data_IF_172295849450
#
_entry.id   IF_172295849450
#
_cell.length_a   1.000
_cell.length_b   1.000
_cell.length_c   1.000
_cell.angle_alpha   90.00
_cell.angle_beta   90.00
_cell.angle_gamma   90.00
#
_symmetry.space_group_name_H-M   'P 1'
#
loop_
_entity.id
_entity.type
_entity.pdbx_description
1 polymer ?
#
# COMPACT_ATOMS: atom_id res chain seq x y z
N UNK A 1 25.84 -14.72 -34.68
CA UNK A 1 25.35 -13.99 -33.39
C UNK A 1 24.12 -14.28 -32.51
N UNK A 2 24.34 -14.40 -30.93
CA UNK A 2 23.02 -15.10 -30.57
C UNK A 2 21.94 -14.00 -30.24
N UNK A 3 20.85 -14.44 -30.93
CA UNK A 3 19.84 -14.08 -31.05
C UNK A 3 19.17 -13.18 -29.69
N UNK A 4 19.56 -11.90 -29.08
CA UNK A 4 19.17 -11.48 -27.59
C UNK A 4 17.65 -12.04 -27.67
N UNK A 5 17.31 -12.96 -27.14
CA UNK A 5 15.73 -12.83 -26.28
C UNK A 5 16.02 -11.94 -25.22
N UNK A 6 14.60 -11.24 -25.56
CA UNK A 6 13.93 -10.16 -24.34
C UNK A 6 12.53 -10.89 -24.25
N UNK A 7 12.38 -10.59 -22.75
CA UNK A 7 11.10 -10.46 -22.46
C UNK A 7 9.92 -10.08 -23.30
N UNK A 8 10.61 -8.94 -24.07
CA UNK A 8 9.22 -7.93 -24.86
C UNK A 8 9.09 -8.59 -26.03
N UNK A 9 9.75 -9.62 -26.54
CA UNK A 9 9.68 -10.32 -27.60
C UNK A 9 9.16 -11.83 -27.50
N UNK A 10 8.58 -12.30 -26.53
CA UNK A 10 7.76 -12.97 -26.10
C UNK A 10 6.33 -12.58 -26.23
N UNK A 11 5.50 -13.90 -26.36
CA UNK A 11 3.93 -13.46 -27.09
C UNK A 11 3.38 -13.60 -26.06
N UNK A 12 2.26 -12.72 -25.91
CA UNK A 12 1.17 -12.03 -24.79
C UNK A 12 0.75 -13.47 -23.87
N UNK A 13 0.75 -14.39 -24.38
CA UNK A 13 0.08 -15.61 -23.99
C UNK A 13 1.25 -16.10 -23.11
N UNK A 14 2.24 -16.13 -23.71
CA UNK A 14 3.54 -16.33 -22.59
C UNK A 14 4.02 -15.34 -21.55
N UNK A 15 3.71 -14.18 -21.49
CA UNK A 15 4.30 -13.06 -20.70
C UNK A 15 2.96 -13.22 -19.65
N UNK A 16 1.79 -13.39 -20.24
CA UNK A 16 0.50 -13.36 -19.17
C UNK A 16 0.41 -15.10 -18.03
N UNK A 17 1.15 -15.73 -18.52
CA UNK A 17 1.55 -17.31 -17.65
C UNK A 17 2.92 -16.53 -16.78
N UNK A 18 3.70 -16.12 -16.93
CA UNK A 18 4.85 -15.36 -16.24
C UNK A 18 4.25 -14.73 -15.07
N UNK A 19 3.49 -13.88 -15.58
CA UNK A 19 2.95 -12.72 -14.53
C UNK A 19 1.68 -13.33 -13.84
N UNK A 20 0.88 -14.93 -13.90
CA UNK A 20 0.29 -15.34 -13.40
C UNK A 20 0.89 -16.23 -12.13
N UNK A 21 2.06 -16.54 -12.17
CA UNK A 21 3.17 -17.24 -11.12
C UNK A 21 3.96 -16.12 -10.44
N UNK A 22 3.68 -14.67 -10.53
CA UNK A 22 4.16 -13.84 -9.76
C UNK A 22 3.75 -13.50 -8.48
N UNK A 23 4.13 -12.76 -7.55
CA UNK A 23 3.03 -12.57 -6.38
C UNK A 23 3.08 -11.42 -6.33
N UNK A 24 2.63 -10.30 -5.63
CA UNK A 24 2.26 -9.34 -6.08
C UNK A 24 3.52 -8.24 -5.58
N UNK A 25 4.21 -8.96 -4.91
CA UNK A 25 5.90 -7.94 -4.88
C UNK A 25 6.03 -7.89 -6.04
N UNK A 26 6.72 -9.22 -6.83
CA UNK A 26 7.73 -9.28 -8.13
C UNK A 26 6.58 -8.49 -9.36
N UNK A 27 5.19 -8.58 -8.99
CA UNK A 27 4.62 -7.95 -10.11
C UNK A 27 4.68 -6.13 -10.31
N UNK A 28 4.77 -5.97 -8.29
CA UNK A 28 5.11 -4.44 -8.12
C UNK A 28 6.65 -3.80 -8.72
N UNK A 29 7.59 -4.82 -8.89
CA UNK A 29 9.08 -4.90 -9.62
C UNK A 29 9.15 -5.09 -10.59
N UNK A 30 8.77 -5.37 -11.52
CA UNK A 30 8.35 -5.83 -12.93
C UNK A 30 7.55 -4.91 -13.71
N UNK A 31 6.84 -4.20 -12.66
CA UNK A 31 6.25 -2.76 -13.45
C UNK A 31 6.78 -1.51 -13.11
N UNK A 32 8.24 -1.84 -12.81
CA UNK A 32 9.27 -0.63 -12.54
C UNK A 32 10.19 -0.85 -13.41
N UNK A 33 10.16 -1.70 -14.61
CA UNK A 33 10.94 -2.26 -15.55
C UNK A 33 11.32 -1.16 -16.62
N UNK A 34 9.94 -1.39 -17.43
CA UNK A 34 9.86 -0.67 -18.47
C UNK A 34 8.46 -0.30 -18.92
N UNK A 35 8.17 0.45 -19.69
CA UNK A 35 6.91 1.03 -19.55
C UNK A 35 5.89 -0.24 -20.67
N UNK A 36 6.37 -1.14 -21.33
CA UNK A 36 5.70 -2.21 -22.13
C UNK A 36 5.09 -2.81 -20.98
N UNK A 37 6.07 -3.29 -19.95
CA UNK A 37 5.75 -4.67 -19.02
C UNK A 37 4.73 -3.52 -17.95
N UNK A 38 4.68 -2.10 -17.89
CA UNK A 38 3.82 -1.77 -17.13
C UNK A 38 2.41 -2.03 -17.23
N UNK A 39 2.22 -1.27 -18.68
CA UNK A 39 1.11 -1.01 -19.61
C UNK A 39 0.62 -2.76 -19.84
N UNK A 40 1.16 -3.62 -20.17
CA UNK A 40 1.00 -5.21 -19.79
C UNK A 40 0.34 -5.80 -18.62
N UNK A 41 1.28 -5.12 -17.38
CA UNK A 41 0.85 -5.92 -16.40
C UNK A 41 -0.88 -4.77 -15.71
N UNK A 42 -0.75 -3.68 -16.36
CA UNK A 42 -2.30 -2.94 -15.41
C UNK A 42 -3.50 -3.44 -16.10
N UNK A 43 -2.86 -3.61 -17.47
CA UNK A 43 -4.34 -4.37 -18.32
C UNK A 43 -4.41 -5.24 -17.95
N UNK A 44 -3.76 -6.51 -18.08
CA UNK A 44 -3.99 -8.06 -17.78
C UNK A 44 -4.39 -8.11 -15.96
N UNK A 45 -4.22 -7.12 -14.89
CA UNK A 45 -4.31 -7.45 -13.70
C UNK A 45 -4.93 -8.27 -13.07
N UNK A 46 -3.36 -9.54 -12.63
CA UNK A 46 -3.51 -10.90 -12.44
C UNK A 46 -4.52 -11.22 -11.03
N UNK A 47 -4.61 -10.00 -10.21
CA UNK A 47 -4.80 -9.47 -8.68
C UNK A 47 -6.30 -8.95 -8.76
N UNK A 48 -7.27 -9.66 -7.35
CA UNK A 48 -8.15 -8.55 -7.20
C UNK A 48 -7.59 -8.05 -5.60
N UNK A 49 -7.77 -7.07 -5.18
CA UNK A 49 -7.41 -6.44 -3.86
C UNK A 49 -8.70 -6.92 -3.33
N UNK A 50 -8.65 -7.13 -2.44
CA UNK A 50 -9.85 -7.83 -1.31
C UNK A 50 -10.08 -7.12 -0.20
N UNK A 51 -8.97 -6.68 0.80
CA UNK A 51 -8.64 -6.09 2.07
C UNK A 51 -7.77 -5.08 1.38
N UNK A 52 -7.79 -3.74 2.13
CA UNK A 52 -7.09 -3.07 2.09
C UNK A 52 -7.04 -2.19 4.14
N UNK A 53 -6.29 -2.32 4.73
CA UNK A 53 -6.26 -1.87 5.57
C UNK A 53 -5.07 -1.39 6.55
N UNK A 54 -5.10 -0.13 7.10
CA UNK A 54 -3.94 1.56 7.48
C UNK A 54 -4.37 1.08 8.89
N UNK A 55 -3.19 0.50 9.78
CA UNK A 55 -2.63 1.36 10.97
C UNK A 55 -2.03 2.76 11.01
N UNK A 56 -2.17 3.66 11.92
CA UNK A 56 -1.35 4.59 12.39
C UNK A 56 -1.26 5.09 13.26
N UNK A 57 -0.15 5.01 13.42
CA UNK A 57 0.90 5.30 15.08
C UNK A 57 1.73 6.39 14.66
N UNK A 58 2.38 7.01 15.75
CA UNK A 58 3.37 8.69 15.77
C UNK A 58 3.84 8.39 15.38
N UNK A 59 5.11 7.32 14.93
CA UNK A 59 6.25 7.36 14.05
C UNK A 59 6.22 6.08 13.19
N UNK A 60 4.74 5.81 12.91
CA UNK A 60 4.82 4.35 11.84
C UNK A 60 3.44 4.36 11.26
N UNK A 61 3.32 3.73 10.02
CA UNK A 61 2.02 2.87 9.31
C UNK A 61 2.39 1.65 9.13
N UNK A 62 1.62 1.22 9.68
CA UNK A 62 0.93 -0.26 8.59
C UNK A 62 0.17 -0.81 7.96
N UNK A 63 0.46 -1.34 6.59
CA UNK A 63 -0.65 -1.09 5.73
C UNK A 63 -0.91 -2.78 5.38
N UNK A 64 -1.62 -2.99 5.56
CA UNK A 64 -1.91 -4.60 5.36
C UNK A 64 -2.56 -4.39 3.53
N UNK A 65 -2.43 -4.98 2.86
CA UNK A 65 -3.14 -5.62 1.47
C UNK A 65 -3.39 -7.14 1.16
N UNK A 66 -4.72 -7.55 1.21
CA UNK A 66 -5.05 -9.04 0.94
C UNK A 66 -5.36 -8.59 -0.17
N UNK A 67 -4.97 -9.54 -0.90
CA UNK A 67 -5.82 -9.76 -2.83
C UNK A 67 -5.86 -11.30 -3.20
N UNK A 68 -6.80 -11.83 -3.87
CA UNK A 68 -6.89 -13.06 -5.02
C UNK A 68 -6.37 -12.88 -5.63
N UNK A 69 -5.41 -14.29 -6.37
CA UNK A 69 -4.66 -14.25 -7.51
C UNK A 69 -6.06 -15.46 -8.38
N UNK A 70 -5.87 -14.51 -9.69
CA UNK A 70 -7.08 -15.43 -10.76
C UNK A 70 -6.81 -16.88 -10.62
N UNK A 71 -5.04 -17.14 -10.54
CA UNK A 71 -5.21 -18.71 -11.13
C UNK A 71 -5.59 -19.87 -9.82
N UNK A 72 -4.95 -19.25 -8.60
CA UNK A 72 -5.45 -20.47 -7.14
C UNK A 72 -6.66 -19.91 -6.67
N UNK A 73 -7.34 -18.67 -6.63
CA UNK A 73 -8.45 -18.13 -5.95
C UNK A 73 -8.19 -17.37 -4.27
N UNK A 74 -7.01 -18.26 -4.50
CA UNK A 74 -7.04 -17.65 -2.64
C UNK A 74 -6.47 -16.49 -2.27
N UNK A 75 -6.90 -16.29 -1.18
CA UNK A 75 -6.19 -14.76 -0.88
C UNK A 75 -5.06 -15.12 0.22
N UNK A 76 -4.29 -13.86 -0.33
CA UNK A 76 -2.95 -13.57 0.29
C UNK A 76 -2.93 -12.37 0.99
N UNK A 77 -1.92 -12.20 1.43
CA UNK A 77 -1.84 -10.90 1.91
C UNK A 77 -0.28 -10.70 2.65
N UNK A 78 0.28 -9.22 2.16
CA UNK A 78 1.35 -8.38 2.39
C UNK A 78 1.20 -7.62 3.36
N UNK A 79 2.07 -7.58 4.10
CA UNK A 79 2.39 -6.18 5.42
C UNK A 79 2.86 -5.44 4.88
N UNK A 80 3.11 -4.27 5.08
CA UNK A 80 4.00 -3.04 4.76
C UNK A 80 4.00 -2.34 6.30
N UNK A 81 5.44 -2.05 6.57
CA UNK A 81 5.12 -0.82 7.79
C UNK A 81 6.38 0.46 7.22
N UNK A 82 5.84 1.24 7.27
CA UNK A 82 6.48 2.22 7.21
C UNK A 82 6.80 3.43 8.44
N UNK A 83 7.95 2.83 8.78
CA UNK A 83 8.69 3.86 10.17
C UNK A 83 9.91 5.16 9.71
N UNK A 84 9.22 5.84 10.98
CA UNK A 84 10.35 6.66 11.06
C UNK A 84 11.13 5.92 12.05
N UNK A 85 12.89 6.16 11.45
CA UNK A 85 13.89 5.81 12.07
C UNK A 85 14.54 7.35 12.39
N UNK A 86 15.84 7.27 12.48
CA UNK A 86 17.39 8.72 12.58
C UNK A 86 16.93 9.45 11.79
N UNK A 87 16.76 10.50 12.36
CA UNK A 87 17.09 12.32 11.25
C UNK A 87 16.38 11.85 9.38
N UNK A 88 15.00 11.93 9.80
CA UNK A 88 13.91 12.22 8.49
C UNK A 88 14.40 11.00 7.81
N UNK A 89 14.85 9.50 8.01
CA UNK A 89 14.32 8.38 7.03
C UNK A 89 12.72 8.04 7.47
N UNK A 90 12.42 7.48 6.29
CA UNK A 90 11.94 6.15 6.37
C UNK A 90 12.18 4.69 6.05
N UNK A 91 11.77 3.90 7.22
CA UNK A 91 12.37 2.39 6.57
C UNK A 91 10.77 2.10 6.66
N UNK A 92 11.32 1.16 5.18
CA UNK A 92 9.72 0.69 4.60
C UNK A 92 10.21 -0.82 4.34
N UNK A 93 9.66 -1.84 5.05
CA UNK A 93 9.57 -3.25 5.30
C UNK A 93 9.09 -3.90 4.18
N UNK A 94 8.48 -4.58 3.77
CA UNK A 94 7.69 -5.57 3.43
C UNK A 94 7.55 -6.94 3.53
N UNK A 95 6.40 -7.61 4.09
CA UNK A 95 6.22 -9.45 4.65
C UNK A 95 5.39 -9.81 3.93
N UNK A 96 5.62 -11.11 3.40
CA UNK A 96 4.41 -12.32 2.63
C UNK A 96 5.08 -13.45 3.21
N UNK A 97 3.58 -14.13 3.26
CA UNK A 97 3.14 -15.05 4.10
C UNK A 97 4.97 -16.34 3.87
N UNK A 98 5.31 -16.27 2.70
CA UNK A 98 6.18 -17.32 1.83
C UNK A 98 7.44 -16.34 1.53
N UNK A 99 7.61 -15.06 1.54
CA UNK A 99 8.88 -14.40 0.74
C UNK A 99 8.92 -13.93 2.09
N UNK A 100 10.43 -14.09 3.03
CA UNK A 100 10.78 -13.10 3.81
C UNK A 100 11.19 -11.58 3.97
N UNK A 101 10.99 -11.11 5.34
CA UNK A 101 10.65 -9.54 5.02
C UNK A 101 11.60 -9.24 4.02
N UNK A 102 11.31 -8.04 3.15
CA UNK A 102 12.58 -7.19 2.55
C UNK A 102 12.46 -5.61 2.83
N UNK A 103 13.16 -5.03 2.95
CA UNK A 103 13.76 -3.67 4.07
C UNK A 103 14.49 -3.05 2.71
N UNK A 104 14.09 -1.69 3.09
CA UNK A 104 14.85 -0.64 2.33
C UNK A 104 15.00 0.77 3.54
N UNK A 105 15.71 1.61 3.77
CA UNK A 105 15.95 2.87 3.53
C UNK A 105 15.93 3.80 3.11
N UNK A 106 14.90 4.82 3.26
CA UNK A 106 14.82 5.85 2.18
C UNK A 106 15.01 7.64 2.86
N UNK A 107 16.30 7.83 3.02
CA UNK A 107 16.96 8.94 3.67
C UNK A 107 16.78 10.40 3.39
N UNK A 108 16.18 10.87 4.20
CA UNK A 108 15.94 12.24 4.17
C UNK A 108 14.42 12.45 3.29
N UNK A 109 13.26 11.20 3.84
CA UNK A 109 12.04 10.84 3.39
C UNK A 109 11.15 11.07 4.38
N UNK A 110 10.33 11.61 4.17
CA UNK A 110 9.09 11.55 5.46
C UNK A 110 8.35 10.07 5.09
N UNK A 111 7.91 9.91 6.60
CA UNK A 111 7.40 8.53 6.58
C UNK A 111 5.89 8.02 5.37
N UNK A 112 4.99 9.28 6.28
CA UNK A 112 3.65 9.76 5.91
C UNK A 112 3.54 10.01 4.27
N UNK A 113 4.81 10.90 3.81
CA UNK A 113 4.55 11.35 2.24
C UNK A 113 5.01 10.03 1.31
N UNK A 114 5.97 9.00 1.84
CA UNK A 114 6.42 7.61 1.13
C UNK A 114 5.04 6.84 1.47
N UNK A 115 4.74 6.66 2.40
CA UNK A 115 3.16 5.75 2.68
C UNK A 115 2.03 6.52 1.01
N UNK A 116 2.20 7.94 1.26
CA UNK A 116 0.71 8.08 0.25
C UNK A 116 1.00 8.39 -1.24
N UNK A 117 2.47 8.06 -1.83
CA UNK A 117 3.01 7.98 -2.72
C UNK A 117 2.70 6.37 -3.04
N UNK A 118 2.76 5.08 -2.23
CA UNK A 118 3.22 4.18 -2.66
C UNK A 118 1.60 3.72 -2.54
N UNK A 119 0.70 4.44 -1.66
CA UNK A 119 -0.98 4.14 -1.52
C UNK A 119 -1.69 4.33 -2.75
N UNK A 120 -1.30 6.30 -3.25
CA UNK A 120 -1.79 6.29 -4.67
C UNK A 120 -1.46 5.74 -5.59
N UNK A 121 -0.21 4.83 -5.26
CA UNK A 121 -0.05 3.93 -6.63
C UNK A 121 -0.67 2.47 -6.78
N UNK A 122 -1.35 2.17 -5.44
CA UNK A 122 -2.29 1.21 -5.59
C UNK A 122 -3.12 1.39 -5.90
N UNK A 123 -3.84 2.43 -5.41
CA UNK A 123 -5.22 3.10 -5.60
C UNK A 123 -5.50 2.82 -7.47
N UNK A 124 -4.30 3.52 -8.02
CA UNK A 124 -4.57 3.50 -9.02
C UNK A 124 -4.74 2.05 -10.30
N UNK A 125 -4.29 1.28 -9.37
CA UNK A 125 -4.05 -0.27 -9.80
C UNK A 125 -5.65 -0.97 -9.65
N UNK A 126 -6.27 -0.13 -8.70
CA UNK A 126 -7.85 -0.84 -8.46
C UNK A 126 -8.76 -0.67 -9.32
N UNK A 127 -9.09 -1.56 -10.19
CA UNK A 127 -10.21 -1.82 -11.49
C UNK A 127 -11.14 -2.02 -10.82
N UNK A 128 -11.28 -2.57 -9.77
CA UNK A 128 -12.51 -4.07 -9.38
C UNK A 128 -12.61 -3.02 -7.67
N UNK A 129 -13.87 -3.51 -7.32
CA UNK A 129 -14.77 -2.68 -5.78
C UNK A 129 -13.62 -3.58 -5.20
N UNK A 130 -13.18 -3.20 -4.09
CA UNK A 130 -12.81 -3.90 -2.70
C UNK A 130 -13.78 -4.15 -2.03
N UNK A 131 -14.01 -5.22 -1.47
CA UNK A 131 -14.34 -5.77 -0.46
C UNK A 131 -14.80 -4.89 1.03
N UNK A 132 -13.40 -4.44 1.26
CA UNK A 132 -13.37 -4.24 2.84
C UNK A 132 -11.82 -3.00 2.76
N UNK A 133 -12.23 -1.72 2.94
CA UNK A 133 -11.35 -1.01 3.78
C UNK A 133 -11.21 -0.58 5.07
N UNK A 134 -10.44 -0.49 5.65
CA UNK A 134 -10.16 -0.19 7.19
C UNK A 134 -9.19 0.62 7.72
N UNK A 135 -9.10 1.71 8.28
CA UNK A 135 -8.39 2.62 8.78
C UNK A 135 -8.60 2.93 10.41
N UNK A 136 -7.57 2.68 10.88
CA UNK A 136 -7.46 2.60 12.21
C UNK A 136 -6.58 3.56 12.71
N UNK A 137 -7.05 5.02 13.28
CA UNK A 137 -5.75 5.63 14.29
C UNK A 137 -5.80 5.24 15.34
N UNK A 138 -4.91 4.56 16.29
CA UNK A 138 -4.62 4.08 17.04
C UNK A 138 -3.70 4.95 18.17
N UNK A 139 -4.98 5.20 19.52
CA UNK A 139 -4.57 6.21 21.19
C UNK A 139 -3.10 6.33 21.11
N UNK A 140 -2.87 7.51 21.63
CA UNK A 140 -1.50 8.02 22.09
C UNK A 140 -1.04 7.13 23.62
N UNK A 141 0.21 6.49 23.65
CA UNK A 141 0.32 5.54 24.66
C UNK A 141 1.38 6.55 24.85
N UNK A 142 1.66 6.89 25.84
CA UNK A 142 2.64 7.81 26.70
C UNK A 142 3.95 8.14 26.82
N UNK A 143 4.42 6.91 26.28
CA UNK A 143 5.42 6.51 26.55
C UNK A 143 6.85 6.94 25.26
N UNK A 144 6.43 7.77 24.69
CA UNK A 144 7.87 8.35 23.87
C UNK A 144 7.19 9.31 22.86
N UNK A 145 6.24 10.22 23.40
CA UNK A 145 5.62 11.43 22.43
C UNK A 145 4.76 12.26 23.30
N UNK A 146 4.73 13.45 22.51
CA UNK A 146 4.02 14.61 23.10
C UNK A 146 2.29 14.20 22.76
N UNK A 147 1.25 14.90 23.29
CA UNK A 147 -0.16 15.13 22.31
C UNK A 147 0.03 16.07 21.37
N UNK A 148 0.88 17.09 21.41
CA UNK A 148 1.18 17.95 20.33
C UNK A 148 1.79 17.21 18.98
N UNK A 149 3.14 16.76 19.41
CA UNK A 149 3.44 15.80 18.16
C UNK A 149 2.42 14.50 17.71
N UNK A 150 2.07 13.83 18.30
CA UNK A 150 0.63 13.14 17.74
C UNK A 150 0.04 13.98 17.12
N UNK A 151 -0.89 14.99 17.54
CA UNK A 151 -1.55 15.84 16.62
C UNK A 151 -1.41 16.58 15.42
N UNK A 152 0.15 16.47 15.25
CA UNK A 152 1.07 17.15 14.05
C UNK A 152 0.75 16.26 12.90
N UNK A 153 1.03 14.64 13.49
CA UNK A 153 1.45 13.28 12.81
C UNK A 153 -0.13 13.44 12.11
N UNK A 154 -1.13 13.44 12.98
CA UNK A 154 -3.08 12.87 12.55
C UNK A 154 -3.46 13.66 11.36
N UNK A 155 -2.90 15.18 11.68
CA UNK A 155 -3.61 16.14 11.07
C UNK A 155 -2.76 15.80 9.15
N UNK A 156 -1.21 15.49 9.60
CA UNK A 156 -0.78 15.33 8.11
C UNK A 156 -1.29 14.28 7.15
N UNK A 157 -1.58 13.04 7.88
CA UNK A 157 -1.93 12.32 7.70
C UNK A 157 -3.13 12.30 6.82
N UNK A 158 -4.52 12.75 7.89
CA UNK A 158 -5.46 12.74 7.25
C UNK A 158 -5.71 13.97 6.08
N UNK A 159 -4.47 15.19 5.89
CA UNK A 159 -4.54 16.01 4.91
C UNK A 159 -4.01 15.30 3.33
N UNK A 160 -2.98 14.70 3.74
CA UNK A 160 -2.54 13.92 2.66
C UNK A 160 -3.54 12.71 2.31
N UNK A 161 -4.26 11.74 2.94
CA UNK A 161 -5.14 10.91 2.68
C UNK A 161 -6.36 11.48 1.84
N UNK A 162 -6.68 12.91 2.30
CA UNK A 162 -7.69 13.21 1.73
C UNK A 162 -7.65 13.80 0.16
N UNK A 163 -6.12 13.90 -0.14
CA UNK A 163 -6.07 14.20 -1.27
C UNK A 163 -5.67 13.34 -2.44
N UNK A 164 -4.62 11.79 -2.19
CA UNK A 164 -5.20 10.88 -2.22
C UNK A 164 -6.27 10.60 -3.13
N UNK A 165 -7.35 10.28 -1.97
CA UNK A 165 -8.68 10.24 -1.92
C UNK A 165 -9.02 10.59 -3.58
N UNK A 166 -8.73 11.96 -3.36
CA UNK A 166 -9.30 13.18 -4.80
C UNK A 166 -9.01 12.96 -5.67
N UNK A 167 -7.69 12.28 -6.11
CA UNK A 167 -7.04 12.21 -7.20
C UNK A 167 -7.53 10.42 -7.08
N UNK A 168 -7.66 9.61 -6.98
CA UNK A 168 -7.94 8.67 -6.95
C UNK A 168 -9.26 7.93 -6.67
N UNK A 169 -10.27 7.60 -7.34
CA UNK A 169 -11.81 6.87 -7.24
C UNK A 169 -11.38 5.53 -6.81
N UNK A 170 -11.59 5.22 -5.21
CA UNK A 170 -11.47 4.11 -4.71
C UNK A 170 -13.18 4.03 -4.30
N UNK A 171 -13.84 2.50 -4.84
CA UNK A 171 -14.86 1.85 -4.89
C UNK A 171 -14.67 0.51 -4.05
N UNK A 172 -15.92 0.89 -2.66
CA UNK A 172 -15.55 -0.90 -1.72
C UNK A 172 -16.95 -0.66 -0.95
N UNK A 173 -16.86 -1.94 -0.70
CA UNK A 173 -18.11 -2.29 -0.17
C UNK A 173 -18.80 -1.84 1.45
N UNK A 174 -17.33 -1.87 1.95
CA UNK A 174 -17.64 -2.13 3.42
C UNK A 174 -16.62 -0.63 4.00
N UNK A 175 -16.64 0.10 4.99
CA UNK A 175 -15.82 1.45 5.41
C UNK A 175 -15.66 0.96 6.68
N UNK A 176 -14.71 0.47 7.39
CA UNK A 176 -14.34 0.90 8.88
C UNK A 176 -13.48 1.73 9.08
N UNK A 177 -13.86 3.33 9.43
CA UNK A 177 -12.75 3.97 10.31
C UNK A 177 -13.29 3.86 11.76
N UNK A 178 -12.09 3.64 12.28
CA UNK A 178 -11.93 4.05 14.10
C UNK A 178 -10.57 4.66 14.01
N UNK A 179 -11.33 6.31 15.04
CA UNK A 179 -10.82 7.29 15.59
C UNK A 179 -11.01 7.28 17.01
N UNK A 180 -9.80 7.60 17.62
CA UNK A 180 -10.25 7.54 19.24
C UNK A 180 -9.49 8.57 19.75
N UNK A 181 -10.39 9.70 19.77
CA UNK A 181 -9.89 11.16 20.51
C UNK A 181 -9.44 11.01 21.61
N UNK A 182 -8.46 11.62 22.35
CA UNK A 182 -8.36 12.27 23.41
C UNK A 182 -8.95 14.00 23.81
N UNK A 183 -9.72 13.72 25.04
CA UNK A 183 -10.56 15.15 25.01
C UNK A 183 -10.57 16.18 25.16
N UNK A 184 -9.94 16.81 24.02
CA UNK A 184 -9.79 18.58 23.39
C UNK A 184 -9.35 18.64 21.96
N UNK A 185 -10.54 18.20 20.61
CA UNK A 185 -9.90 18.43 19.35
C UNK A 185 -10.43 17.18 18.30
N UNK A 186 -11.86 17.28 18.20
CA UNK A 186 -12.94 17.10 17.07
C UNK A 186 -12.00 16.02 16.15
N UNK A 187 -12.83 14.80 16.34
CA UNK A 187 -12.38 14.08 14.92
C UNK A 187 -13.58 12.87 14.63
N UNK A 188 -14.43 12.99 13.59
CA UNK A 188 -15.48 11.96 13.48
C UNK A 188 -15.59 11.41 12.12
N UNK A 189 -15.24 10.30 11.82
CA UNK A 189 -15.63 9.69 10.73
C UNK A 189 -17.03 8.21 10.74
N UNK A 190 -18.05 8.08 10.68
CA UNK A 190 -18.27 6.40 10.78
C UNK A 190 -18.50 5.70 9.59
N UNK A 191 -17.91 4.45 9.29
CA UNK A 191 -18.58 3.93 8.05
C UNK A 191 -19.62 3.10 8.20
N UNK A 192 -20.69 3.33 7.40
CA UNK A 192 -21.57 2.48 7.25
C UNK A 192 -21.18 1.40 6.63
#
# INVERSE_FOLDING_TARGET
MPSSMSLLNVSNVAMDTILRGCDFLSLQILRKVCHDIRNFIDDVCPFKIVVLGILVFPNSISFQLDYMTKEDGLVKSVDFDYDENIENSCFVSASAEKDGVSRRALTNRDFVEVFMSDFSCILKQLKTEIGRFELVMRPFTPNHWTPQERQQIDVKFLNNFKEVLKSNKMRTKNIVLKMKQSDNGCFTIFGC
#
